data_IF_105964463558
#
_entry.id   IF_105964463558
#
_cell.length_a   1.000
_cell.length_b   1.000
_cell.length_c   1.000
_cell.angle_alpha   90.00
_cell.angle_beta   90.00
_cell.angle_gamma   90.00
#
_symmetry.space_group_name_H-M   'P 1'
#
loop_
_entity.id
_entity.type
_entity.pdbx_description
1 polymer ?
#
# COMPACT_ATOMS: atom_id res chain seq x y z
N UNK A 1 -37.30 21.07 -21.01
CA UNK A 1 -37.35 22.39 -20.45
C UNK A 1 -37.45 21.83 -18.76
N UNK A 2 -36.41 22.15 -17.76
CA UNK A 2 -36.16 21.41 -16.18
C UNK A 2 -37.26 22.48 -15.73
N UNK A 3 -38.43 22.27 -15.83
CA UNK A 3 -39.49 22.86 -15.16
C UNK A 3 -40.15 22.38 -13.38
N UNK A 4 -39.32 22.28 -12.75
CA UNK A 4 -39.69 21.75 -11.04
C UNK A 4 -38.36 21.57 -10.39
N UNK A 5 -38.45 22.03 -8.86
CA UNK A 5 -37.27 22.57 -7.90
C UNK A 5 -37.50 20.32 -7.39
N UNK A 6 -36.87 19.81 -8.54
CA UNK A 6 -36.49 18.51 -8.11
C UNK A 6 -35.04 18.39 -7.41
N UNK A 7 -35.33 18.28 -6.51
CA UNK A 7 -33.96 18.31 -5.80
C UNK A 7 -34.06 16.23 -5.59
N UNK A 8 -32.36 16.37 -6.83
CA UNK A 8 -32.51 14.78 -7.01
C UNK A 8 -31.11 14.60 -6.22
N UNK A 9 -30.97 13.74 -5.13
CA UNK A 9 -30.17 12.95 -4.88
C UNK A 9 -29.39 11.99 -5.44
N UNK A 10 -28.09 12.27 -6.51
CA UNK A 10 -27.02 11.09 -7.10
C UNK A 10 -26.39 10.84 -6.16
N UNK A 11 -26.50 9.76 -5.36
CA UNK A 11 -25.66 8.88 -4.48
C UNK A 11 -24.81 8.04 -5.23
N UNK A 12 -23.48 8.08 -5.40
CA UNK A 12 -22.68 6.73 -6.15
C UNK A 12 -21.48 6.50 -4.63
N UNK A 13 -21.16 5.60 -4.67
CA UNK A 13 -20.33 5.25 -3.34
C UNK A 13 -18.82 5.30 -4.38
N UNK A 14 -17.55 6.38 -4.26
CA UNK A 14 -16.15 6.20 -4.59
C UNK A 14 -15.52 5.48 -3.97
N UNK A 15 -15.13 4.13 -4.43
CA UNK A 15 -13.96 3.84 -3.94
C UNK A 15 -12.72 4.14 -4.40
N UNK A 16 -11.49 4.51 -3.61
CA UNK A 16 -10.46 4.99 -4.00
C UNK A 16 -9.24 4.51 -2.94
N UNK A 17 -8.15 4.16 -3.77
CA UNK A 17 -7.60 3.47 -3.31
C UNK A 17 -5.90 4.64 -2.65
N UNK A 18 -6.06 5.91 -3.11
CA UNK A 18 -5.26 6.66 -2.94
C UNK A 18 -6.13 8.19 -2.68
N UNK A 19 -5.57 9.48 -2.20
CA UNK A 19 -6.03 10.41 -1.97
C UNK A 19 -6.36 11.15 -3.83
N UNK A 20 -7.50 11.70 -3.94
CA UNK A 20 -7.51 12.50 -5.35
C UNK A 20 -8.66 13.07 -5.31
N UNK A 21 -8.84 13.67 -6.84
CA UNK A 21 -9.71 14.99 -7.08
C UNK A 21 -10.73 14.24 -7.78
N UNK A 22 -12.15 13.94 -7.54
CA UNK A 22 -13.12 14.30 -8.44
C UNK A 22 -13.64 15.58 -8.96
N UNK A 23 -13.03 15.21 -10.57
CA UNK A 23 -13.46 16.82 -11.37
C UNK A 23 -14.98 16.28 -11.64
N UNK A 24 -15.92 17.74 -11.29
CA UNK A 24 -16.94 18.04 -11.67
C UNK A 24 -17.37 19.36 -12.60
N UNK A 25 -17.82 18.75 -13.59
CA UNK A 25 -18.42 20.12 -14.40
C UNK A 25 -19.88 20.09 -14.30
N UNK A 26 -20.42 20.92 -14.25
CA UNK A 26 -21.83 21.61 -14.08
C UNK A 26 -22.26 22.23 -15.62
N UNK A 27 -23.16 22.00 -16.61
CA UNK A 27 -23.31 22.36 -17.48
C UNK A 27 -24.54 22.58 -17.91
N UNK A 28 -25.37 24.19 -18.50
CA UNK A 28 -26.53 24.00 -18.69
C UNK A 28 -26.84 24.82 -19.95
N UNK A 29 -28.17 24.21 -21.03
CA UNK A 29 -28.24 24.90 -22.17
C UNK A 29 -28.01 27.07 -21.77
N UNK A 30 -27.66 27.89 -22.61
CA UNK A 30 -27.14 29.04 -22.43
C UNK A 30 -26.35 29.51 -21.08
N UNK A 31 -25.64 28.45 -20.72
CA UNK A 31 -24.73 28.95 -19.02
C UNK A 31 -23.49 28.47 -19.92
N UNK A 32 -22.12 29.63 -19.30
CA UNK A 32 -21.04 29.03 -19.03
C UNK A 32 -20.50 27.81 -17.96
N UNK A 33 -19.85 27.24 -18.28
CA UNK A 33 -19.71 25.72 -17.46
C UNK A 33 -19.26 26.09 -16.06
N UNK A 34 -19.51 25.18 -15.55
CA UNK A 34 -18.74 25.77 -13.98
C UNK A 34 -18.22 24.40 -13.72
N UNK A 35 -16.92 24.36 -13.51
CA UNK A 35 -16.03 23.23 -12.78
C UNK A 35 -15.35 23.35 -11.66
N UNK A 36 -15.29 22.44 -10.76
CA UNK A 36 -14.19 22.39 -9.75
C UNK A 36 -14.44 20.66 -9.54
N UNK A 37 -13.87 20.94 -8.07
CA UNK A 37 -13.49 19.52 -7.91
C UNK A 37 -13.46 19.37 -6.35
N UNK A 38 -13.80 18.01 -5.88
CA UNK A 38 -13.73 17.62 -4.51
C UNK A 38 -12.94 16.63 -4.00
N UNK A 39 -11.86 16.48 -2.89
CA UNK A 39 -11.23 15.88 -2.33
C UNK A 39 -11.88 14.28 -2.10
N UNK A 40 -11.15 13.47 -2.48
CA UNK A 40 -11.54 11.76 -2.33
C UNK A 40 -11.16 11.03 -1.73
N UNK A 41 -10.93 10.39 -0.44
CA UNK A 41 -10.05 10.17 0.07
C UNK A 41 -10.69 8.48 0.88
N UNK A 42 -10.46 7.31 1.28
CA UNK A 42 -10.65 6.53 2.34
C UNK A 42 -10.71 7.42 4.00
N UNK A 43 -11.91 7.16 4.82
CA UNK A 43 -12.10 7.56 5.72
C UNK A 43 -11.90 7.71 6.72
N UNK A 44 -11.60 5.96 6.43
CA UNK A 44 -10.59 5.51 7.82
C UNK A 44 -9.07 5.01 7.10
N UNK A 45 -7.83 4.90 8.04
CA UNK A 45 -6.50 4.26 7.93
C UNK A 45 -6.93 3.26 6.65
N UNK A 46 -5.84 3.40 5.39
CA UNK A 46 -5.70 2.66 4.62
C UNK A 46 -4.37 2.62 3.74
N UNK A 47 -3.77 1.22 4.46
CA UNK A 47 -2.29 1.08 4.16
C UNK A 47 -2.18 0.19 3.12
N UNK A 48 -1.23 0.49 2.24
CA UNK A 48 -0.97 0.34 1.16
C UNK A 48 0.29 0.08 0.90
N UNK A 49 0.95 -1.01 0.37
CA UNK A 49 3.07 -1.37 0.20
C UNK A 49 2.87 0.08 -0.67
N UNK A 50 4.37 0.35 -0.34
CA UNK A 50 4.94 1.80 -0.62
C UNK A 50 6.81 1.31 -1.47
N UNK A 51 7.77 0.57 -0.28
CA UNK A 51 8.36 0.13 -1.46
C UNK A 51 9.07 -0.99 -0.21
N UNK A 52 10.42 -1.24 -1.08
CA UNK A 52 11.26 -2.39 0.39
C UNK A 52 12.40 -1.87 -0.04
N UNK A 53 13.23 -2.52 0.75
CA UNK A 53 14.77 -2.70 0.54
C UNK A 53 15.10 -4.05 1.13
N UNK A 54 16.05 -4.86 0.43
CA UNK A 54 16.78 -5.72 0.40
C UNK A 54 18.46 -5.47 1.30
N UNK A 55 18.66 -6.42 2.37
CA UNK A 55 19.97 -6.12 2.92
C UNK A 55 20.49 -8.00 2.60
N UNK A 56 21.18 -8.49 2.27
CA UNK A 56 22.05 -9.88 2.11
C UNK A 56 22.90 -10.13 3.04
N UNK A 57 22.98 -11.16 3.23
CA UNK A 57 24.69 -11.32 4.05
C UNK A 57 25.89 -11.59 4.17
N UNK A 58 26.08 -11.69 2.11
CA UNK A 58 27.21 -11.85 1.42
C UNK A 58 27.37 -11.36 0.32
N UNK A 59 28.47 -10.35 1.02
CA UNK A 59 29.73 -9.31 0.78
C UNK A 59 29.13 -8.80 -0.28
N UNK A 60 27.73 -8.27 -0.83
CA UNK A 60 27.63 -6.89 -2.18
C UNK A 60 27.01 -6.07 -1.43
N UNK A 61 26.07 -6.43 -0.81
CA UNK A 61 25.23 -5.25 0.16
C UNK A 61 23.93 -4.45 -1.33
N UNK A 62 24.09 -5.13 -2.69
CA UNK A 62 23.89 -4.34 -4.01
C UNK A 62 22.47 -4.43 -3.90
N UNK A 63 21.77 -5.27 -2.71
CA UNK A 63 20.05 -5.04 -3.12
C UNK A 63 19.95 -6.35 -4.49
N UNK A 64 20.78 -7.16 -4.32
CA UNK A 64 20.37 -8.30 -5.63
C UNK A 64 20.52 -9.59 -4.67
N UNK A 65 19.01 -10.64 -4.62
CA UNK A 65 18.91 -11.79 -4.34
C UNK A 65 20.16 -12.75 -5.50
N UNK A 66 21.08 -13.80 -4.15
CA UNK A 66 21.30 -14.66 -5.29
C UNK A 66 21.27 -15.91 -4.63
N UNK A 67 21.76 -17.03 -5.17
CA UNK A 67 21.49 -18.38 -4.98
C UNK A 67 22.27 -18.32 -3.32
N UNK A 68 22.01 -18.98 -2.72
CA UNK A 68 22.48 -19.34 -1.01
C UNK A 68 22.24 -18.59 -0.12
N UNK A 69 22.05 -17.03 -0.45
CA UNK A 69 21.77 -16.02 0.58
C UNK A 69 20.82 -16.34 1.55
N UNK A 70 21.23 -15.40 2.92
CA UNK A 70 20.10 -14.69 3.76
C UNK A 70 20.25 -13.57 3.59
N UNK A 71 18.52 -13.45 3.46
CA UNK A 71 17.50 -12.13 2.92
C UNK A 71 17.53 -11.12 3.91
N UNK A 72 17.18 -10.14 4.36
CA UNK A 72 16.79 -9.21 5.12
C UNK A 72 15.89 -8.25 4.56
N UNK A 73 14.50 -8.30 4.60
CA UNK A 73 13.81 -7.21 3.71
C UNK A 73 13.01 -6.12 4.78
N UNK A 74 13.25 -5.24 4.57
CA UNK A 74 12.28 -4.01 5.17
C UNK A 74 10.88 -3.86 4.13
N UNK A 75 10.12 -3.89 4.59
CA UNK A 75 8.86 -3.04 3.92
C UNK A 75 8.58 -1.61 4.09
N UNK A 76 7.94 -0.91 3.99
CA UNK A 76 6.90 0.43 3.87
C UNK A 76 6.22 0.72 3.16
N UNK A 77 5.37 0.75 4.29
CA UNK A 77 3.64 0.84 4.02
C UNK A 77 3.22 2.77 3.98
N UNK A 78 2.65 3.10 2.92
CA UNK A 78 2.12 4.36 2.89
C UNK A 78 0.30 3.95 3.37
N UNK A 79 0.03 5.40 4.50
CA UNK A 79 -0.78 5.37 4.87
C UNK A 79 -1.93 6.16 3.66
N UNK A 80 -3.19 5.73 2.79
CA UNK A 80 -3.41 6.50 1.80
C UNK A 80 -4.73 7.08 2.64
N UNK A 81 -4.64 6.85 3.93
CA UNK A 81 -6.60 7.02 4.53
C UNK A 81 -6.56 8.68 5.03
N UNK A 82 -7.79 9.02 6.14
CA UNK A 82 -7.78 10.12 6.79
C UNK A 82 -7.32 10.00 8.29
N UNK A 83 -7.15 8.87 8.81
CA UNK A 83 -6.77 8.40 10.13
C UNK A 83 -5.68 7.92 10.23
N UNK A 84 -5.08 7.91 11.31
CA UNK A 84 -3.72 7.25 11.77
C UNK A 84 -3.58 6.25 12.56
N UNK A 85 -3.09 4.77 11.69
CA UNK A 85 -2.72 3.33 11.69
C UNK A 85 -2.05 3.03 12.70
N UNK A 86 -2.90 2.08 13.69
CA UNK A 86 -1.99 1.87 14.76
C UNK A 86 -1.83 0.43 15.27
N UNK A 87 -0.81 0.06 15.99
CA UNK A 87 -0.79 -1.52 15.78
C UNK A 87 -0.37 -2.28 14.76
N UNK A 88 0.11 -1.46 13.76
CA UNK A 88 0.17 -1.80 12.59
C UNK A 88 1.30 -2.90 12.28
N UNK A 89 0.78 -4.54 11.98
CA UNK A 89 1.51 -5.78 11.45
C UNK A 89 1.28 -5.90 9.87
N UNK A 90 2.43 -6.11 9.55
CA UNK A 90 2.49 -7.40 8.43
C UNK A 90 3.08 -8.38 8.27
N UNK A 91 2.40 -9.74 7.63
CA UNK A 91 2.74 -10.73 7.40
C UNK A 91 3.01 -10.91 5.69
N UNK A 92 4.11 -11.29 5.56
CA UNK A 92 4.65 -11.92 4.33
C UNK A 92 4.25 -13.49 4.19
N UNK A 93 4.03 -13.88 2.86
CA UNK A 93 3.93 -15.21 2.76
C UNK A 93 4.46 -15.41 0.75
N UNK A 94 4.94 -16.51 1.01
CA UNK A 94 6.10 -16.90 -0.20
C UNK A 94 5.66 -18.42 -0.47
N UNK A 95 4.83 -19.20 -1.56
CA UNK A 95 5.15 -20.44 -2.09
C UNK A 95 5.97 -21.15 -2.69
N UNK A 96 6.76 -20.74 -2.61
CA UNK A 96 7.95 -20.75 -3.15
C UNK A 96 9.23 -21.77 -2.90
N UNK A 97 9.27 -22.88 -3.37
CA UNK A 97 10.21 -24.13 -2.85
C UNK A 97 11.57 -23.63 -2.23
N UNK A 98 12.31 -22.78 -3.17
CA UNK A 98 13.45 -22.05 -3.01
C UNK A 98 13.63 -21.08 -2.33
N UNK A 99 12.93 -20.58 -2.07
CA UNK A 99 12.61 -20.05 -0.58
C UNK A 99 12.31 -20.41 1.29
N UNK A 100 13.14 -20.16 1.86
CA UNK A 100 12.43 -20.69 2.94
C UNK A 100 12.67 -19.79 4.06
N UNK A 101 11.16 -19.75 4.09
CA UNK A 101 11.21 -18.38 5.43
C UNK A 101 11.24 -18.60 6.86
N UNK A 102 12.01 -17.83 7.24
CA UNK A 102 12.74 -18.11 8.72
C UNK A 102 11.90 -17.09 9.72
N UNK A 103 11.36 -15.89 9.30
CA UNK A 103 10.46 -14.74 10.11
C UNK A 103 9.55 -14.01 9.11
N UNK A 104 8.61 -14.37 9.12
CA UNK A 104 7.55 -13.81 7.91
C UNK A 104 6.44 -12.98 8.53
N UNK A 105 6.74 -11.95 9.93
CA UNK A 105 6.21 -11.17 10.24
C UNK A 105 6.94 -10.19 10.96
N UNK A 106 6.10 -9.23 11.06
CA UNK A 106 7.14 -6.96 11.18
C UNK A 106 6.09 -6.67 11.43
N UNK A 107 6.59 -6.01 12.77
CA UNK A 107 5.54 -4.24 13.38
C UNK A 107 6.13 -3.18 12.56
N UNK A 108 5.06 -2.54 12.39
CA UNK A 108 5.49 -0.70 12.59
C UNK A 108 5.07 0.16 13.21
N UNK A 109 5.53 1.30 13.75
CA UNK A 109 5.02 2.42 14.36
C UNK A 109 3.84 3.03 14.04
N UNK A 110 3.03 3.78 14.41
CA UNK A 110 1.71 4.41 14.16
C UNK A 110 2.02 5.07 13.01
N UNK A 111 1.08 4.91 11.39
CA UNK A 111 1.53 5.52 10.71
C UNK A 111 -0.05 6.54 10.46
N UNK A 112 0.75 7.94 10.37
CA UNK A 112 0.02 9.29 9.97
C UNK A 112 -0.51 9.53 8.43
N UNK A 113 -1.69 9.66 8.51
CA UNK A 113 -2.38 10.03 7.14
C UNK A 113 -0.77 10.60 6.08
N UNK A 114 -1.34 10.04 5.24
CA UNK A 114 0.06 10.68 4.13
C UNK A 114 1.18 10.14 4.22
N UNK A 115 1.55 9.61 4.96
CA UNK A 115 3.06 9.08 5.34
C UNK A 115 3.17 7.79 5.22
N UNK A 116 4.22 7.98 4.95
CA UNK A 116 4.79 6.39 5.09
C UNK A 116 5.45 5.67 6.08
N UNK A 117 5.78 4.33 6.44
CA UNK A 117 6.66 3.68 7.63
C UNK A 117 6.97 2.54 7.02
N UNK A 118 7.95 2.42 7.38
CA UNK A 118 9.04 1.31 7.44
C UNK A 118 9.05 0.10 8.73
N UNK A 119 8.69 -1.22 8.71
CA UNK A 119 9.21 -2.16 9.32
C UNK A 119 10.33 -1.80 10.34
N UNK A 120 9.71 -1.84 11.50
CA UNK A 120 10.91 -1.72 12.73
C UNK A 120 12.29 -2.55 12.94
N UNK A 121 11.97 -4.05 12.24
CA UNK A 121 12.66 -5.60 12.61
C UNK A 121 12.35 -6.15 10.53
N UNK A 122 13.38 -6.96 10.05
CA UNK A 122 13.13 -7.23 8.84
C UNK A 122 12.55 -8.54 9.04
N UNK A 123 11.76 -8.62 7.92
CA UNK A 123 11.39 -10.01 7.06
C UNK A 123 12.94 -10.74 7.06
N UNK A 124 12.80 -12.39 7.63
CA UNK A 124 13.98 -12.76 7.25
C UNK A 124 13.71 -14.50 6.29
N UNK A 125 14.22 -14.35 4.97
CA UNK A 125 14.22 -16.04 4.58
C UNK A 125 15.09 -16.68 4.08
N UNK A 126 15.70 -17.34 3.48
CA UNK A 126 17.09 -18.10 2.72
C UNK A 126 16.79 -19.00 1.63
N UNK A 127 17.40 -17.98 0.72
CA UNK A 127 17.24 -18.75 -0.87
C UNK A 127 18.08 -20.05 -0.85
N UNK A 128 17.70 -20.98 -1.64
CA UNK A 128 18.08 -22.09 -2.21
C UNK A 128 19.36 -21.81 -2.95
N UNK A 129 20.41 -22.54 -3.21
CA UNK A 129 21.90 -22.80 -4.22
C UNK A 129 20.87 -22.80 -5.16
N UNK A 130 20.09 -23.51 -5.70
CA UNK A 130 19.52 -23.83 -6.95
C UNK A 130 18.53 -22.81 -7.83
N UNK A 131 18.63 -21.41 -7.08
CA UNK A 131 17.73 -20.09 -7.50
C UNK A 131 18.28 -20.22 -9.01
N UNK A 132 17.60 -20.32 -10.12
CA UNK A 132 18.38 -20.08 -11.54
C UNK A 132 18.56 -18.28 -11.33
N UNK A 133 19.65 -17.82 -12.38
CA UNK A 133 19.68 -16.93 -13.17
C UNK A 133 18.06 -15.86 -13.19
N UNK A 134 18.04 -14.42 -12.91
CA UNK A 134 16.95 -13.79 -13.38
C UNK A 134 15.83 -14.16 -12.88
N UNK A 135 15.51 -14.53 -11.56
CA UNK A 135 14.32 -15.41 -10.94
C UNK A 135 13.66 -14.51 -10.65
N UNK A 136 12.55 -14.44 -9.94
CA UNK A 136 11.96 -13.83 -8.96
C UNK A 136 10.59 -14.08 -8.10
N UNK A 137 10.59 -13.72 -6.99
CA UNK A 137 9.55 -13.89 -6.11
C UNK A 137 8.34 -13.06 -5.75
N UNK A 138 7.48 -13.98 -5.54
CA UNK A 138 6.08 -13.22 -5.76
C UNK A 138 5.63 -13.59 -4.29
N UNK A 139 5.30 -12.30 -3.68
CA UNK A 139 4.82 -12.73 -2.12
C UNK A 139 3.31 -11.73 -1.93
N UNK A 140 2.78 -12.49 -0.83
CA UNK A 140 1.37 -12.11 -0.73
C UNK A 140 2.29 -11.20 0.68
N UNK A 141 1.30 -10.14 0.84
CA UNK A 141 1.62 -9.60 2.14
C UNK A 141 0.18 -9.16 2.74
N UNK A 142 0.22 -9.61 3.87
CA UNK A 142 -1.40 -9.40 4.80
C UNK A 142 -0.89 -8.34 5.48
N UNK A 143 -1.55 -7.05 6.09
CA UNK A 143 -1.77 -5.63 6.89
C UNK A 143 -2.67 -5.97 7.35
N UNK A 144 -2.47 -6.08 9.24
CA UNK A 144 -3.57 -5.74 10.03
C UNK A 144 -3.15 -4.71 10.88
N UNK A 145 -4.34 -3.58 10.76
CA UNK A 145 -3.90 -2.76 12.07
C UNK A 145 -5.19 -2.25 12.42
N UNK A 146 -5.28 -0.97 13.66
CA UNK A 146 -6.29 -0.50 13.97
C UNK A 146 -6.33 0.97 13.25
N UNK A 147 -8.02 1.65 13.71
CA UNK A 147 -7.66 2.87 13.19
C UNK A 147 -7.67 3.98 14.71
N UNK A 148 -7.14 4.57 14.78
CA UNK A 148 -7.17 6.03 16.25
C UNK A 148 -7.87 6.86 15.67
N UNK A 149 -9.20 6.80 16.72
CA UNK A 149 -9.99 7.94 16.34
C UNK A 149 -9.62 9.28 17.59
#
# INVERSE_FOLDING_TARGET
KWDSAGSGVLQSGINTESPGYLKYTVMSDGYISYTDSILVMPGNPYLVYDCHTILDTMQNANGVINPGEDIYLYLALKNNGSLVASGVRAQIFCSDSLLTMIKDTALFADISPGESGVSLTPFYFQISDFMPDEYSFNFEVIINYSAVQ
#
